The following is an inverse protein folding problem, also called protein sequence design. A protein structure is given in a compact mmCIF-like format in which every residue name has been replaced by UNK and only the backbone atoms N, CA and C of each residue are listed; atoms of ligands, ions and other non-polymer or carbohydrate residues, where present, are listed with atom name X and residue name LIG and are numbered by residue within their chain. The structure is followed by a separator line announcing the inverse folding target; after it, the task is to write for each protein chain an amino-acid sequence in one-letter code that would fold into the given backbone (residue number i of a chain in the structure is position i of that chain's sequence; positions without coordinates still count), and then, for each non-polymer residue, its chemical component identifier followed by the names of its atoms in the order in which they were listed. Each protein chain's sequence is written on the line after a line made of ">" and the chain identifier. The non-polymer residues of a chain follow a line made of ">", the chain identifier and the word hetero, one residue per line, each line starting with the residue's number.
data_IF_105703895132
#
_entry.id   IF_105703895132
#
_cell.length_a   1.000
_cell.length_b   1.000
_cell.length_c   1.000
_cell.angle_alpha   90.00
_cell.angle_beta   90.00
_cell.angle_gamma   90.00
#
_symmetry.space_group_name_H-M   'P 1'
#
loop_
_entity.id
_entity.type
_entity.pdbx_description
1 polymer ?
#
# COMPACT_ATOMS: atom_id res chain seq x y z
N UNK A 1 -14.45 -14.42 -2.49
CA UNK A 1 -14.89 -13.26 -3.28
C UNK A 1 -13.97 -11.82 -3.27
N UNK A 2 -14.27 -11.37 -4.08
CA UNK A 2 -13.28 -9.65 -3.49
C UNK A 2 -14.22 -8.79 -2.54
N UNK A 3 -15.24 -9.64 -2.55
CA UNK A 3 -16.21 -8.84 -1.52
C UNK A 3 -15.89 -9.51 0.07
N UNK A 4 -15.77 -10.22 -0.10
CA UNK A 4 -15.18 -10.94 1.47
C UNK A 4 -13.67 -10.90 2.04
N UNK A 5 -12.89 -10.54 0.93
CA UNK A 5 -11.56 -9.82 0.83
C UNK A 5 -11.58 -8.42 1.52
N UNK A 6 -12.35 -7.39 0.83
CA UNK A 6 -12.37 -6.10 1.65
C UNK A 6 -13.49 -5.89 2.86
N UNK A 7 -14.49 -7.24 3.08
CA UNK A 7 -14.69 -7.60 4.75
C UNK A 7 -13.63 -7.65 5.38
N UNK A 8 -12.84 -9.16 5.43
CA UNK A 8 -12.05 -9.06 6.14
C UNK A 8 -11.00 -8.34 6.32
N UNK A 9 -10.59 -7.42 5.20
CA UNK A 9 -9.49 -6.11 5.56
C UNK A 9 -10.03 -5.38 6.20
N UNK A 10 -11.20 -4.85 6.41
CA UNK A 10 -11.92 -4.10 7.56
C UNK A 10 -11.76 -4.54 8.82
N UNK A 11 -11.17 -5.72 9.35
CA UNK A 11 -11.13 -6.29 10.39
C UNK A 11 -9.68 -6.46 11.06
N UNK A 12 -8.93 -6.28 10.18
CA UNK A 12 -7.59 -5.81 10.71
C UNK A 12 -7.32 -4.37 11.67
N UNK A 13 -6.92 -4.88 12.85
CA UNK A 13 -6.70 -3.50 13.91
C UNK A 13 -6.38 -2.20 13.62
N UNK A 14 -5.44 -2.46 12.51
CA UNK A 14 -4.43 -1.40 12.53
C UNK A 14 -5.16 -0.35 10.82
N UNK A 15 -6.39 -0.79 10.39
CA UNK A 15 -7.18 -0.50 9.18
C UNK A 15 -8.43 0.41 9.92
N UNK A 16 -8.47 1.70 9.95
CA UNK A 16 -9.82 2.35 9.99
C UNK A 16 -10.66 2.19 9.34
N UNK A 17 -10.17 2.53 8.13
CA UNK A 17 -11.22 2.35 6.77
C UNK A 17 -10.59 1.34 5.48
N UNK A 18 -11.80 0.53 4.78
CA UNK A 18 -11.22 0.39 3.94
C UNK A 18 -12.28 0.61 2.51
N UNK A 19 -11.73 1.15 1.45
CA UNK A 19 -12.88 2.17 0.49
C UNK A 19 -12.43 0.68 -0.75
N UNK A 20 -13.93 0.32 -1.01
CA UNK A 20 -13.70 -1.03 -1.84
C UNK A 20 -14.99 -0.45 -2.67
N UNK A 21 -14.15 -0.87 -3.86
CA UNK A 21 -14.93 -0.43 -5.53
C UNK A 21 -15.83 -1.36 -5.64
N UNK A 22 -16.48 -3.17 -4.95
CA UNK A 22 -18.08 -3.47 -5.16
C UNK A 22 -18.51 -2.72 -3.61
N UNK A 23 -18.40 -2.25 -2.87
CA UNK A 23 -18.91 -1.52 -2.11
C UNK A 23 -19.90 -0.19 -2.61
N UNK A 24 -18.63 0.09 -3.50
CA UNK A 24 -19.10 1.80 -4.29
C UNK A 24 -20.49 1.68 -5.43
N UNK A 25 -19.99 0.44 -6.08
CA UNK A 25 -20.67 -0.12 -7.01
C UNK A 25 -22.42 -0.81 -6.34
N UNK A 26 -22.22 -1.41 -5.51
CA UNK A 26 -23.48 -1.44 -4.58
C UNK A 26 -24.40 -0.76 -3.81
N UNK A 27 -23.45 0.50 -3.33
CA UNK A 27 -23.94 1.48 -2.90
C UNK A 27 -24.67 2.31 -4.23
N UNK A 28 -23.91 2.46 -5.17
CA UNK A 28 -24.73 3.13 -6.54
C UNK A 28 -26.19 1.98 -6.79
N UNK A 29 -25.79 1.41 -6.71
CA UNK A 29 -27.08 -0.05 -7.14
C UNK A 29 -28.31 0.50 -6.88
N UNK A 30 -28.08 0.31 -5.10
CA UNK A 30 -29.00 0.71 -4.48
C UNK A 30 -29.80 2.53 -4.51
N UNK A 31 -29.00 3.24 -4.92
CA UNK A 31 -29.37 4.50 -4.74
C UNK A 31 -29.94 4.62 -6.11
N UNK A 32 -30.17 4.04 -7.19
CA UNK A 32 -30.87 3.97 -8.45
C UNK A 32 -31.83 2.89 -8.71
N UNK A 33 -32.48 2.65 -7.38
CA UNK A 33 -33.86 1.74 -7.14
C UNK A 33 -33.73 0.53 -7.59
N UNK A 34 -32.28 -0.40 -7.45
CA UNK A 34 -31.77 -1.61 -8.14
C UNK A 34 -31.38 -2.36 -6.80
N UNK A 35 -31.39 -3.32 -7.02
CA UNK A 35 -31.23 -4.84 -5.89
C UNK A 35 -29.52 -4.38 -5.55
N UNK A 36 -28.96 -3.88 -4.20
CA UNK A 36 -27.87 -4.10 -4.09
C UNK A 36 -26.87 -5.50 -4.00
N UNK A 37 -27.67 -6.65 -4.13
CA UNK A 37 -27.38 -7.96 -4.13
C UNK A 37 -26.38 -7.84 -5.34
N UNK A 38 -24.89 -8.85 -4.30
CA UNK A 38 -23.93 -9.03 -5.56
C UNK A 38 -24.17 -10.46 -5.63
N UNK A 39 -23.11 -11.12 -6.41
CA UNK A 39 -22.58 -10.38 -7.32
C UNK A 39 -23.47 -10.21 -8.32
N UNK A 40 -23.11 -9.08 -9.22
CA UNK A 40 -23.91 -8.34 -10.09
C UNK A 40 -23.90 -9.51 -11.56
N UNK A 41 -25.26 -9.55 -11.92
CA UNK A 41 -25.13 -10.34 -13.18
C UNK A 41 -23.97 -10.35 -14.81
N UNK A 42 -23.35 -10.58 -15.21
CA UNK A 42 -22.31 -10.56 -16.24
C UNK A 42 -22.61 -9.22 -17.25
N UNK A 43 -23.87 -9.52 -17.61
CA UNK A 43 -24.29 -8.47 -18.57
C UNK A 43 -24.45 -7.20 -17.98
N UNK A 44 -24.93 -7.11 -16.75
CA UNK A 44 -25.48 -5.58 -16.13
C UNK A 44 -23.66 -5.49 -15.58
N UNK A 45 -22.82 -5.49 -15.43
CA UNK A 45 -21.62 -5.59 -14.42
C UNK A 45 -21.32 -4.57 -14.92
N UNK A 46 -20.70 -4.59 -16.42
CA UNK A 46 -20.27 -3.35 -17.09
C UNK A 46 -20.64 -1.85 -17.07
N UNK A 47 -21.56 -2.24 -17.93
CA UNK A 47 -22.77 -0.97 -17.49
C UNK A 47 -23.15 -0.29 -16.08
N UNK A 48 -23.13 -0.87 -15.30
CA UNK A 48 -23.25 -0.49 -14.03
C UNK A 48 -21.78 0.23 -13.00
N UNK A 49 -20.68 -0.65 -13.28
CA UNK A 49 -19.69 -0.21 -13.11
C UNK A 49 -19.49 1.30 -13.94
N UNK A 50 -19.44 1.68 -15.20
CA UNK A 50 -18.96 2.39 -15.69
C UNK A 50 -20.05 3.63 -15.91
N UNK A 51 -21.46 3.77 -15.34
CA UNK A 51 -22.02 4.65 -14.92
C UNK A 51 -21.75 4.82 -13.58
N UNK A 52 -21.46 3.90 -12.43
CA UNK A 52 -21.12 4.56 -11.55
C UNK A 52 -19.58 5.33 -11.67
N UNK A 53 -18.51 4.91 -12.26
CA UNK A 53 -16.97 5.49 -12.59
C UNK A 53 -17.23 7.01 -13.11
N UNK A 54 -18.52 7.05 -13.89
CA UNK A 54 -18.76 8.36 -14.20
C UNK A 54 -19.88 9.85 -13.47
N UNK A 55 -20.24 8.87 -12.53
CA UNK A 55 -21.44 9.15 -11.19
C UNK A 55 -20.14 10.41 -10.48
N UNK A 56 -20.83 11.08 -9.63
CA UNK A 56 -20.11 11.63 -8.35
C UNK A 56 -19.83 10.92 -7.28
N UNK A 57 -20.57 9.59 -6.95
CA UNK A 57 -19.94 8.35 -6.10
C UNK A 57 -18.62 7.51 -7.07
N UNK A 58 -18.59 7.62 -8.01
CA UNK A 58 -17.65 7.26 -8.49
C UNK A 58 -16.15 8.10 -8.28
N UNK A 59 -15.95 8.94 -7.95
CA UNK A 59 -15.17 9.85 -8.07
C UNK A 59 -13.96 9.42 -7.21
N UNK A 60 -14.77 8.92 -5.82
CA UNK A 60 -13.55 8.55 -5.46
C UNK A 60 -12.75 7.13 -5.70
N UNK A 61 -13.19 5.92 -6.28
CA UNK A 61 -12.78 4.97 -6.85
C UNK A 61 -12.35 5.28 -7.92
N UNK A 62 -12.18 6.84 -8.61
CA UNK A 62 -11.40 6.95 -10.14
C UNK A 62 -10.06 7.83 -9.69
N UNK A 63 -10.55 8.41 -8.65
CA UNK A 63 -9.09 9.23 -8.14
C UNK A 63 -7.94 8.34 -7.57
N UNK A 64 -8.62 7.61 -6.77
CA UNK A 64 -7.60 6.58 -6.47
C UNK A 64 -7.65 4.92 -7.15
N UNK A 65 -7.73 5.04 -8.39
CA UNK A 65 -7.44 4.08 -10.03
C UNK A 65 -8.17 2.92 -9.47
N UNK A 66 -8.99 2.52 -8.60
CA UNK A 66 -9.05 1.55 -7.84
C UNK A 66 -9.92 0.27 -9.22
N UNK A 67 -9.90 0.82 -10.44
CA UNK A 67 -10.97 0.25 -11.64
C UNK A 67 -9.59 0.63 -12.53
N UNK A 68 -9.33 -0.35 -13.66
CA UNK A 68 -8.02 -0.39 -14.76
C UNK A 68 -8.97 -0.69 -15.44
N UNK A 69 -9.19 0.03 -17.11
CA UNK A 69 -9.93 -1.07 -18.02
C UNK A 69 -8.58 -1.21 -19.22
N UNK A 70 -8.85 -2.09 -19.88
CA UNK A 70 -7.85 -2.29 -21.20
C UNK A 70 -8.14 -1.15 -22.68
N UNK A 71 -7.83 -1.19 -23.54
CA UNK A 71 -8.31 -0.40 -24.94
C UNK A 71 -10.10 -0.80 -25.44
N UNK A 72 -10.13 -2.13 -24.58
CA UNK A 72 -11.54 -3.02 -25.09
C UNK A 72 -12.23 -2.49 -24.37
N UNK A 73 -12.40 -2.11 -23.01
CA UNK A 73 -13.29 -1.65 -21.79
C UNK A 73 -13.13 -2.73 -20.97
N UNK A 74 -12.16 -3.94 -21.12
CA UNK A 74 -12.48 -5.21 -20.26
C UNK A 74 -11.43 -4.50 -18.72
N UNK A 75 -12.23 -4.71 -17.51
CA UNK A 75 -11.90 -4.34 -16.11
C UNK A 75 -10.79 -5.65 -16.04
N UNK A 76 -9.41 -4.52 -16.03
CA UNK A 76 -8.04 -5.81 -15.50
C UNK A 76 -7.47 -5.52 -13.99
N UNK A 77 -8.18 -4.39 -13.73
CA UNK A 77 -7.71 -4.05 -11.82
C UNK A 77 -8.61 -4.11 -11.39
N UNK A 78 -9.03 -4.56 -10.23
CA UNK A 78 -10.02 -3.97 -9.47
C UNK A 78 -9.31 -4.06 -8.24
N UNK A 79 -9.09 -2.46 -7.72
CA UNK A 79 -8.70 -2.89 -6.39
C UNK A 79 -9.71 -1.99 -4.85
N UNK A 80 -9.18 -2.21 -4.20
CA UNK A 80 -9.34 -1.02 -2.63
C UNK A 80 -8.34 -0.80 -2.05
N UNK A 81 -8.64 0.14 -0.91
CA UNK A 81 -7.54 1.02 -0.37
C UNK A 81 -7.69 1.27 1.13
N UNK A 82 -6.75 0.75 1.56
CA UNK A 82 -6.24 0.98 2.93
C UNK A 82 -6.28 2.10 3.46
N UNK A 83 -7.42 2.83 4.76
CA UNK A 83 -7.25 4.30 5.21
C UNK A 83 -6.49 3.49 6.55
N UNK A 84 -5.57 3.43 7.19
CA UNK A 84 -4.46 3.72 8.38
C UNK A 84 -5.00 4.64 9.11
N UNK A 85 -4.89 3.71 10.79
CA UNK A 85 -5.39 5.07 11.89
C UNK A 85 -4.21 5.43 12.47
N UNK A 86 -3.05 5.53 11.76
CA UNK A 86 -1.84 5.98 11.92
C UNK A 86 -1.15 7.38 12.05
N UNK A 87 -0.60 8.54 12.56
CA UNK A 87 -0.36 9.14 12.32
C UNK A 87 1.26 9.57 11.32
N UNK A 88 1.22 10.37 10.39
CA UNK A 88 2.50 10.61 9.46
C UNK A 88 3.81 10.15 10.45
N UNK A 89 3.54 10.43 11.95
CA UNK A 89 5.11 10.41 12.53
C UNK A 89 4.83 9.70 13.31
N UNK A 90 4.27 8.11 12.96
CA UNK A 90 5.01 7.22 13.51
C UNK A 90 6.04 6.50 13.43
N UNK A 91 6.91 5.63 14.07
CA UNK A 91 8.11 5.33 14.25
C UNK A 91 8.42 3.80 12.69
N UNK A 92 9.18 4.01 12.21
CA UNK A 92 9.35 3.43 10.69
C UNK A 92 9.47 1.63 10.98
N UNK A 93 9.93 1.20 12.21
CA UNK A 93 9.62 -0.18 12.81
C UNK A 93 7.73 -0.21 13.25
N UNK A 94 6.86 0.12 13.30
CA UNK A 94 5.71 0.17 13.16
C UNK A 94 4.94 0.53 11.89
N UNK A 95 5.59 1.17 10.94
CA UNK A 95 4.90 1.10 9.50
C UNK A 95 5.48 0.08 8.87
N UNK A 96 6.84 -0.70 9.21
CA UNK A 96 7.06 -1.72 8.93
C UNK A 96 6.00 -2.83 9.25
N UNK A 97 5.36 -3.50 10.36
CA UNK A 97 5.11 -4.07 10.82
C UNK A 97 3.50 -4.13 10.51
N UNK A 98 2.75 -3.16 10.06
CA UNK A 98 1.84 -3.03 9.38
C UNK A 98 1.48 -3.71 7.76
N UNK A 99 2.94 -2.97 7.19
CA UNK A 99 2.90 -3.33 5.82
C UNK A 99 3.42 -4.57 5.57
N UNK A 100 4.08 -5.68 6.59
CA UNK A 100 3.72 -6.78 6.63
C UNK A 100 3.02 -7.37 7.04
N UNK A 101 2.19 -6.98 7.46
CA UNK A 101 0.86 -7.79 7.93
C UNK A 101 -0.36 -7.64 7.01
N UNK A 102 0.01 -6.35 5.83
CA UNK A 102 -1.18 -6.22 5.18
C UNK A 102 0.07 -7.45 3.95
N UNK A 103 0.88 -7.57 3.88
CA UNK A 103 1.49 -8.18 2.92
C UNK A 103 0.97 -9.72 2.87
N UNK A 104 1.34 -10.21 4.17
CA UNK A 104 0.83 -11.66 4.67
C UNK A 104 -0.80 -11.62 4.40
N UNK A 105 -1.25 -10.71 4.64
CA UNK A 105 -2.94 -10.62 4.33
C UNK A 105 -3.12 -10.84 2.94
N UNK A 106 -2.91 -10.45 2.06
CA UNK A 106 -2.96 -10.50 0.64
C UNK A 106 -1.96 -11.96 0.21
N UNK A 107 -0.93 -12.31 0.69
CA UNK A 107 -0.26 -13.43 0.63
C UNK A 107 -1.45 -14.84 0.60
N UNK A 108 -1.80 -14.66 1.98
CA UNK A 108 -3.14 -15.44 2.25
C UNK A 108 -4.33 -15.80 1.68
N UNK A 109 -4.54 -14.65 0.54
CA UNK A 109 -5.64 -14.47 -0.03
C UNK A 109 -5.14 -14.74 -1.38
N UNK A 110 -4.02 -14.45 -1.83
CA UNK A 110 -3.35 -15.01 -3.03
C UNK A 110 -3.22 -16.78 -3.43
N UNK A 111 -3.19 -17.41 -2.29
CA UNK A 111 -3.16 -18.44 -1.61
C UNK A 111 -4.03 -19.29 -2.26
N UNK A 112 -5.73 -18.53 -2.02
CA UNK A 112 -6.85 -19.28 -1.95
C UNK A 112 -7.59 -18.12 -3.43
N UNK A 113 -6.86 -17.49 -3.97
CA UNK A 113 -7.60 -17.11 -5.32
C UNK A 113 -8.11 -17.87 -6.35
N UNK A 114 -8.91 -17.60 -7.06
CA UNK A 114 -9.28 -18.36 -8.26
C UNK A 114 -8.16 -18.37 -9.69
N UNK A 115 -7.83 -19.28 -10.02
CA UNK A 115 -6.72 -18.74 -11.02
C UNK A 115 -7.16 -18.05 -12.20
N UNK A 116 -8.72 -17.95 -12.18
CA UNK A 116 -8.88 -16.79 -13.25
C UNK A 116 -8.36 -15.61 -12.77
N UNK A 117 -8.29 -14.93 -11.52
CA UNK A 117 -8.15 -13.80 -11.35
C UNK A 117 -6.21 -13.91 -10.59
N UNK A 118 -5.73 -12.43 -11.19
CA UNK A 118 -4.32 -12.55 -10.75
C UNK A 118 -4.28 -11.86 -9.41
N UNK A 119 -2.48 -12.28 -9.13
CA UNK A 119 -2.49 -12.02 -7.89
C UNK A 119 -2.76 -10.30 -7.06
N UNK A 120 -3.11 -10.26 -5.65
CA UNK A 120 -3.28 -9.23 -5.39
C UNK A 120 -1.89 -8.63 -4.48
N UNK A 121 -1.53 -7.35 -5.10
CA UNK A 121 -0.44 -6.70 -5.27
C UNK A 121 -0.57 -5.39 -4.10
N UNK A 122 0.43 -5.15 -3.51
CA UNK A 122 0.36 -3.76 -2.27
C UNK A 122 0.84 -2.75 -2.90
N UNK A 123 0.18 -1.61 -3.21
CA UNK A 123 1.01 -0.36 -3.47
C UNK A 123 0.71 1.01 -2.53
N UNK A 124 1.53 1.49 -2.43
CA UNK A 124 1.58 2.57 -1.43
C UNK A 124 2.78 3.49 -1.57
N UNK A 125 2.54 4.63 -1.66
CA UNK A 125 3.23 5.94 -1.69
C UNK A 125 4.33 6.19 0.21
N UNK A 126 3.49 5.68 0.94
CA UNK A 126 4.00 5.72 2.33
C UNK A 126 5.22 4.67 2.72
N UNK A 127 5.15 3.68 1.62
CA UNK A 127 6.02 2.55 1.95
C UNK A 127 7.14 2.94 1.19
N UNK A 128 6.64 3.25 -0.31
CA UNK A 128 8.37 4.29 -1.10
C UNK A 128 9.11 4.62 -0.18
N UNK A 129 8.61 5.74 0.65
CA UNK A 129 9.01 6.92 1.53
C UNK A 129 9.71 6.05 2.35
N UNK A 130 9.31 5.40 3.53
CA UNK A 130 9.90 4.28 4.25
C UNK A 130 11.08 3.95 3.67
N UNK A 131 10.68 2.71 2.78
CA UNK A 131 11.85 2.07 2.53
C UNK A 131 13.22 3.59 1.84
N UNK A 132 13.07 4.64 1.12
CA UNK A 132 13.72 5.86 0.82
C UNK A 132 14.49 5.84 2.58
N UNK A 133 13.68 6.39 3.92
CA UNK A 133 13.90 6.75 4.76
C UNK A 133 15.43 5.36 5.57
N UNK A 134 14.67 4.59 5.25
CA UNK A 134 15.60 3.10 5.76
C UNK A 134 16.84 3.33 5.28
N UNK A 135 16.25 3.13 3.52
CA UNK A 135 18.38 3.23 3.07
C UNK A 135 18.75 4.27 3.15
N UNK A 136 18.53 5.60 3.30
CA UNK A 136 18.84 7.00 3.40
C UNK A 136 20.03 6.53 5.45
N UNK A 137 19.43 6.26 5.95
CA UNK A 137 19.42 6.21 7.45
C UNK A 137 20.81 5.10 7.46
N UNK A 138 20.57 3.65 6.89
CA UNK A 138 21.37 2.86 6.65
C UNK A 138 23.14 3.29 5.99
N UNK A 139 22.77 3.96 4.98
CA UNK A 139 23.67 4.46 4.25
C UNK A 139 24.63 5.66 5.37
N UNK A 140 23.91 6.73 5.56
CA UNK A 140 24.72 7.06 6.61
C UNK A 140 25.36 7.10 7.86
N UNK A 141 24.61 5.50 8.28
CA UNK A 141 25.57 5.22 9.31
C UNK A 141 26.73 4.40 9.22
N UNK A 142 26.30 3.52 7.59
CA UNK A 142 27.42 2.88 7.02
C UNK A 142 28.81 3.98 6.44
N UNK A 143 28.13 5.03 6.37
CA UNK A 143 29.50 5.93 5.63
C UNK A 143 30.08 6.51 6.80
N UNK A 144 29.33 6.60 8.32
CA UNK A 144 30.42 7.13 9.55
C UNK A 144 31.09 6.09 9.55
N UNK A 145 30.57 4.61 9.82
CA UNK A 145 31.53 3.46 10.41
C UNK A 145 32.96 3.40 9.66
N UNK A 146 32.65 4.04 8.05
CA UNK A 146 34.36 3.76 7.28
C UNK A 146 34.80 5.53 7.55
N UNK A 147 33.82 6.29 7.68
CA UNK A 147 34.54 7.46 7.62
C UNK A 147 35.45 7.91 9.02
N UNK A 148 34.98 7.54 10.31
CA UNK A 148 35.74 7.52 11.38
C UNK A 148 36.55 6.81 11.72
N UNK A 149 37.16 5.54 10.60
CA UNK A 149 38.14 4.65 11.32
C UNK A 149 39.84 5.33 10.44
N UNK A 150 38.93 5.89 8.98
CA UNK A 150 40.05 6.47 8.20
C UNK A 150 39.86 7.45 8.41
N UNK A 151 39.41 8.95 8.95
CA UNK A 151 39.85 9.85 9.48
C UNK A 151 41.02 10.11 10.83
N UNK A 152 40.75 8.74 11.67
CA UNK A 152 41.42 8.86 12.52
C UNK A 152 43.03 7.84 12.27
N UNK A 153 42.88 7.14 11.45
CA UNK A 153 44.52 6.71 10.76
C UNK A 153 45.26 7.93 10.08
N UNK A 154 44.38 8.60 9.70
CA UNK A 154 45.10 9.93 8.81
C UNK A 154 45.67 11.05 10.03
N UNK A 155 44.86 11.16 11.20
CA UNK A 155 45.09 11.54 12.29
C UNK A 155 46.08 11.30 12.79
N UNK A 156 46.31 10.38 13.41
CA UNK A 156 47.33 8.77 14.10
C UNK A 156 48.22 9.00 13.46
N UNK A 157 48.68 9.20 11.88
CA UNK A 157 49.44 8.72 10.80
C UNK A 157 50.46 10.18 10.61
N UNK A 158 49.18 11.36 10.45
CA UNK A 158 50.11 12.70 10.60
C UNK A 158 50.48 13.48 11.78
N UNK A 159 50.22 13.16 12.97
CA UNK A 159 50.44 13.42 14.51
C UNK A 159 51.29 12.14 15.13
N UNK A 160 51.35 11.53 14.45
CA UNK A 160 52.64 10.79 14.93
C UNK A 160 51.98 9.90 16.75
N UNK A 161 50.49 10.49 17.60
CA UNK A 161 50.13 10.62 18.48
C UNK A 161 49.13 9.63 18.93
N UNK A 162 49.30 8.95 19.63
CA UNK A 162 47.73 8.47 19.85
C UNK A 162 46.46 9.25 20.86
N UNK A 163 47.53 10.03 21.99
CA UNK A 163 46.40 11.09 22.28
C UNK A 163 46.03 12.04 21.88
N UNK A 164 46.66 12.62 20.81
CA UNK A 164 45.68 13.66 20.08
C UNK A 164 45.40 13.24 19.26
N UNK A 165 45.40 11.85 18.48
CA UNK A 165 44.12 11.49 17.72
C UNK A 165 42.88 10.93 18.48
N UNK A 166 42.89 10.77 19.58
CA UNK A 166 41.57 10.39 20.41
C UNK A 166 41.14 11.60 20.80
N UNK A 167 41.61 12.86 20.99
CA UNK A 167 40.84 14.47 21.55
C UNK A 167 40.58 15.06 20.27
N UNK A 168 40.74 14.64 19.17
CA UNK A 168 40.33 15.28 17.79
C UNK A 168 38.89 14.52 17.66
#
# INVERSE_FOLDING_TARGET
>A
SFQETCREARSLSFVRRVDCLVDDLATFRQMNGQAPALPVPHEFFYGNLSAMLSSPLGGRSRGNKMAMFDDRGVLKVAGFMFILDHPWTWPVSDKERERDAIEKFLLDRNKNAPTTLGSAIQASSSHVWMDCQIIITQAAVVGLVIAFPIAFVCVLWATKSVVTTCAA
#
